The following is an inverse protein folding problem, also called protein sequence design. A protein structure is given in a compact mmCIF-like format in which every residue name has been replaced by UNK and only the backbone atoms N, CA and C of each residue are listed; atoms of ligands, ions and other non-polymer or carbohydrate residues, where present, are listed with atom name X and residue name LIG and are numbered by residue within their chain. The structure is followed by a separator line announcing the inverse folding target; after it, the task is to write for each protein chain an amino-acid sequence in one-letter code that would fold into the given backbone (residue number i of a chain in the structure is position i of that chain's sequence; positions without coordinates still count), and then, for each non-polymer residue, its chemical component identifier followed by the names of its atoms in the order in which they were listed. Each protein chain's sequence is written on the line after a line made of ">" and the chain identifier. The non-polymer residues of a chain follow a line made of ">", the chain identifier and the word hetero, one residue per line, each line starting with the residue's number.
data_IF_657305655645
#
_entry.id   IF_657305655645
#
_cell.length_a   1.000
_cell.length_b   1.000
_cell.length_c   1.000
_cell.angle_alpha   90.00
_cell.angle_beta   90.00
_cell.angle_gamma   90.00
#
_symmetry.space_group_name_H-M   'P 1'
#
loop_
_entity.id
_entity.type
_entity.pdbx_description
1 polymer ?
#
# COMPACT_ATOMS: atom_id res chain seq x y z
N UNK A 1 -16.64 -15.15 -12.55
CA UNK A 1 -15.14 -15.17 -12.44
C UNK A 1 -14.98 -13.58 -12.05
N UNK A 2 -14.61 -13.21 -10.67
CA UNK A 2 -14.64 -12.05 -10.43
C UNK A 2 -13.44 -11.29 -11.33
N UNK A 3 -14.28 -10.19 -12.33
CA UNK A 3 -12.73 -9.62 -12.56
C UNK A 3 -12.68 -8.58 -11.83
N UNK A 4 -11.37 -8.68 -11.40
CA UNK A 4 -10.96 -7.58 -10.51
C UNK A 4 -10.82 -6.84 -11.43
N UNK A 5 -11.59 -5.46 -11.35
CA UNK A 5 -11.39 -3.86 -12.17
C UNK A 5 -10.40 -3.94 -11.22
N UNK A 6 -8.96 -3.71 -11.95
CA UNK A 6 -7.89 -3.25 -11.62
C UNK A 6 -8.38 -1.28 -11.69
N UNK A 7 -8.09 -0.53 -10.43
CA UNK A 7 -8.52 0.72 -11.26
C UNK A 7 -7.94 1.50 -11.93
N UNK A 8 -8.51 2.24 -12.99
CA UNK A 8 -8.25 3.06 -14.08
C UNK A 8 -7.28 4.71 -13.91
N UNK A 9 -5.91 4.49 -13.79
CA UNK A 9 -5.31 5.29 -13.89
C UNK A 9 -6.13 6.91 -15.08
N UNK A 10 -5.82 8.15 -14.09
CA UNK A 10 -4.97 8.47 -12.62
C UNK A 10 -6.09 7.94 -11.81
N UNK A 11 -5.41 7.99 -10.61
CA UNK A 11 -6.30 7.47 -9.06
C UNK A 11 -6.24 8.54 -8.79
N UNK A 12 -8.06 8.63 -7.99
CA UNK A 12 -7.89 9.95 -7.81
C UNK A 12 -8.31 10.34 -6.39
N UNK A 13 -8.00 8.70 -5.50
CA UNK A 13 -8.52 9.05 -4.32
C UNK A 13 -7.27 7.80 -3.25
N UNK A 14 -7.43 7.66 -1.83
CA UNK A 14 -6.29 6.62 -1.39
C UNK A 14 -7.04 5.08 -1.56
N UNK A 15 -8.05 4.50 -2.17
CA UNK A 15 -9.34 3.72 -1.52
C UNK A 15 -8.79 3.15 -3.27
N UNK A 16 -8.91 3.60 -4.12
CA UNK A 16 -8.29 3.28 -5.53
C UNK A 16 -6.89 3.43 -5.86
N UNK A 17 -5.88 3.88 -4.81
CA UNK A 17 -4.37 3.85 -4.89
C UNK A 17 -4.45 2.58 -4.02
N UNK A 18 -4.71 2.15 -2.80
CA UNK A 18 -4.81 1.26 -2.09
C UNK A 18 -5.17 -0.34 -3.29
N UNK A 19 -6.25 -0.40 -3.84
CA UNK A 19 -6.95 -1.44 -4.43
C UNK A 19 -5.73 -1.31 -5.76
N UNK A 20 -4.86 -0.19 -6.63
CA UNK A 20 -4.32 -0.47 -7.20
C UNK A 20 -2.88 -1.39 -6.39
N UNK A 21 -2.08 -0.74 -5.36
CA UNK A 21 -1.08 -1.11 -5.11
C UNK A 21 -1.20 -2.15 -4.51
N UNK A 22 -2.64 -3.09 -3.95
CA UNK A 22 -2.73 -4.24 -3.83
C UNK A 22 -2.62 -5.72 -4.71
N UNK A 23 -3.27 -4.86 -6.22
CA UNK A 23 -3.16 -5.87 -7.04
C UNK A 23 -2.02 -6.04 -7.39
N UNK A 24 -0.82 -5.14 -7.70
CA UNK A 24 0.40 -4.69 -8.40
C UNK A 24 1.50 -5.16 -7.50
N UNK A 25 0.81 -5.63 -5.88
CA UNK A 25 1.97 -6.38 -4.87
C UNK A 25 1.51 -7.53 -4.10
N UNK A 26 2.25 -8.79 -4.59
CA UNK A 26 1.25 -9.87 -4.83
C UNK A 26 1.34 -10.32 -2.80
N UNK A 27 2.59 -9.60 -2.27
CA UNK A 27 3.05 -9.83 -1.39
C UNK A 27 1.92 -8.67 -0.02
N UNK A 28 1.19 -7.79 -0.58
CA UNK A 28 0.35 -7.55 0.07
C UNK A 28 -0.70 -8.30 0.38
N UNK A 29 -1.29 -9.29 -0.69
CA UNK A 29 -2.29 -9.99 -0.80
C UNK A 29 -2.40 -10.70 0.34
N UNK A 30 -1.67 -10.97 0.94
CA UNK A 30 -1.60 -12.03 2.16
C UNK A 30 -2.46 -11.72 3.34
N UNK A 31 -3.47 -12.60 3.68
CA UNK A 31 -4.25 -12.38 4.93
C UNK A 31 -3.71 -12.04 5.98
N UNK A 32 -2.63 -12.35 6.49
CA UNK A 32 -1.93 -11.54 7.23
C UNK A 32 -1.21 -10.09 7.42
N UNK A 33 -1.31 -9.40 6.03
CA UNK A 33 -1.07 -8.19 5.64
C UNK A 33 -2.07 -7.21 5.42
N UNK A 34 -2.01 -6.39 6.68
CA UNK A 34 -2.71 -4.85 6.53
C UNK A 34 -2.08 -4.00 6.09
N UNK A 35 -2.57 -3.29 5.15
CA UNK A 35 -2.35 -2.01 4.13
C UNK A 35 -2.91 -0.99 4.18
N UNK A 36 -3.03 0.25 5.18
CA UNK A 36 -3.98 1.33 5.35
C UNK A 36 -3.40 2.54 4.76
N UNK A 37 -4.10 3.58 4.26
CA UNK A 37 -3.51 4.88 4.25
C UNK A 37 -2.73 5.26 5.54
N UNK A 38 -1.67 6.39 5.06
CA UNK A 38 -1.22 6.70 6.13
C UNK A 38 -1.25 8.03 6.00
N UNK A 39 -0.59 8.89 5.04
CA UNK A 39 -0.37 10.16 4.30
C UNK A 39 -0.72 10.44 3.25
N UNK A 40 -1.26 11.97 2.50
CA UNK A 40 -0.58 12.50 1.38
C UNK A 40 0.51 12.74 1.46
N UNK A 41 1.34 12.69 0.26
CA UNK A 41 2.57 13.07 0.22
C UNK A 41 2.55 13.99 -1.56
N UNK A 42 2.95 15.20 -1.25
CA UNK A 42 2.40 16.51 -2.34
C UNK A 42 0.96 15.50 -3.19
N UNK A 43 1.31 15.10 -4.13
CA UNK A 43 0.48 14.06 -5.18
C UNK A 43 -0.17 12.96 -4.73
N UNK A 44 0.82 11.89 -4.05
CA UNK A 44 1.24 10.91 -3.99
C UNK A 44 0.18 10.20 -2.52
N UNK A 45 0.08 8.98 -2.66
CA UNK A 45 -0.69 7.93 -1.16
C UNK A 45 0.96 7.65 -0.38
N UNK A 46 0.78 7.63 0.30
CA UNK A 46 1.69 7.01 1.79
C UNK A 46 0.97 5.88 1.93
N UNK A 47 1.41 4.61 2.30
CA UNK A 47 0.65 3.50 2.76
C UNK A 47 1.26 2.90 3.73
N UNK A 48 0.81 2.52 5.08
CA UNK A 48 2.04 1.52 5.76
C UNK A 48 1.10 0.31 6.21
N UNK A 49 2.51 -0.82 6.02
CA UNK A 49 1.93 -2.11 5.67
C UNK A 49 2.60 -2.91 6.87
N UNK A 50 2.01 -3.60 7.72
CA UNK A 50 1.26 -4.55 8.60
C UNK A 50 1.60 -5.98 8.67
N UNK A 51 1.87 -6.92 9.11
CA UNK A 51 1.87 -8.27 9.56
C UNK A 51 1.00 -8.64 10.93
N UNK A 52 -0.41 -9.28 10.89
CA UNK A 52 -1.31 -9.90 11.67
C UNK A 52 -0.67 -10.41 12.94
N UNK A 53 0.10 -11.41 12.21
CA UNK A 53 0.84 -12.78 12.41
C UNK A 53 2.11 -12.30 14.02
N UNK A 54 2.97 -11.49 13.18
CA UNK A 54 4.02 -10.78 14.17
C UNK A 54 3.66 -9.71 14.90
N UNK A 55 2.67 -9.09 14.92
CA UNK A 55 2.00 -8.45 16.28
C UNK A 55 1.34 -9.29 17.20
N UNK A 56 0.86 -10.43 16.93
CA UNK A 56 0.39 -11.08 17.92
C UNK A 56 1.49 -12.44 18.66
N UNK A 57 2.43 -12.10 17.48
CA UNK A 57 3.87 -12.64 18.90
C UNK A 57 4.73 -11.54 19.55
N UNK A 58 3.90 -10.51 19.62
CA UNK A 58 4.53 -9.87 20.49
C UNK A 58 5.36 -8.44 19.71
N UNK A 59 5.49 -8.44 18.60
CA UNK A 59 6.68 -7.65 17.73
C UNK A 59 5.87 -6.37 17.31
N UNK A 60 6.38 -5.43 16.67
CA UNK A 60 5.54 -3.82 16.09
C UNK A 60 4.78 -4.35 14.87
N UNK A 61 5.32 -5.75 14.11
CA UNK A 61 4.43 -6.22 12.57
C UNK A 61 5.06 -5.08 11.63
N UNK A 62 5.30 -3.81 11.77
CA UNK A 62 6.01 -3.00 10.34
C UNK A 62 6.46 -3.80 10.13
N UNK A 63 5.91 -3.73 8.22
CA UNK A 63 6.27 -4.36 7.39
C UNK A 63 7.45 -3.49 6.23
N UNK A 64 6.72 -2.73 6.35
CA UNK A 64 7.09 -1.72 5.20
C UNK A 64 6.26 -0.25 5.17
N UNK A 65 6.33 0.81 4.11
CA UNK A 65 5.85 1.85 3.44
C UNK A 65 6.19 1.56 1.83
N UNK A 66 4.54 1.81 1.85
CA UNK A 66 4.61 1.77 -0.20
C UNK A 66 3.88 3.65 -0.26
N UNK A 67 5.05 4.31 -1.58
CA UNK A 67 4.31 5.39 -2.07
C UNK A 67 3.90 5.33 -3.04
N UNK A 68 2.64 5.56 -3.61
CA UNK A 68 1.92 5.63 -5.15
C UNK A 68 1.33 6.53 -5.34
N UNK A 69 1.64 6.86 -6.62
CA UNK A 69 1.28 7.74 -7.38
C UNK A 69 0.11 8.62 -8.22
N UNK A 70 -0.67 9.46 -8.35
CA UNK A 70 -1.97 9.22 -9.01
C UNK A 70 -1.68 8.42 -10.66
N UNK A 71 -0.54 8.52 -11.09
CA UNK A 71 -0.22 7.34 -12.38
C UNK A 71 1.02 6.53 -12.22
N UNK A 72 -0.06 5.76 -11.58
CA UNK A 72 0.71 4.63 -10.85
C UNK A 72 1.97 4.05 -10.75
N UNK A 73 2.60 4.89 -10.45
CA UNK A 73 4.04 4.60 -10.21
C UNK A 73 4.01 3.93 -8.36
N UNK A 74 4.41 3.04 -8.00
CA UNK A 74 4.60 2.51 -7.21
C UNK A 74 6.28 2.19 -6.30
N UNK A 75 6.32 3.31 -4.99
CA UNK A 75 7.78 3.05 -4.82
C UNK A 75 7.68 2.36 -3.23
N UNK A 76 8.70 1.83 -2.96
CA UNK A 76 8.96 1.25 -1.69
C UNK A 76 9.69 2.36 -0.91
N UNK A 77 9.49 2.62 0.35
CA UNK A 77 9.67 4.00 0.94
C UNK A 77 10.06 3.89 2.83
N UNK A 78 10.65 4.88 3.10
CA UNK A 78 10.75 4.92 4.37
C UNK A 78 9.20 5.34 4.95
N UNK A 79 9.06 5.55 6.11
CA UNK A 79 7.79 6.06 6.88
C UNK A 79 7.60 7.46 6.14
N UNK A 80 8.54 8.19 5.80
CA UNK A 80 8.62 9.91 5.31
C UNK A 80 8.48 9.86 3.84
N UNK A 81 8.34 8.73 3.03
CA UNK A 81 8.09 8.68 1.61
C UNK A 81 9.09 8.73 0.98
N UNK A 82 10.27 8.46 1.33
CA UNK A 82 11.73 8.72 0.67
C UNK A 82 12.15 7.03 -0.09
N UNK A 83 12.40 7.59 -1.29
CA UNK A 83 12.57 6.17 -1.90
C UNK A 83 13.97 5.44 -1.29
N UNK A 84 13.87 4.11 -1.49
CA UNK A 84 15.29 3.14 -1.45
C UNK A 84 15.80 3.03 -2.83
#
# INVERSE_FOLDING_TARGET
>A
MQERTEPSLPLENSDEALLFLIAHRSELQSEDIVTSFYQKIDQDYLFTTSSKQTRAQGGSGSVGFYRVSPDGVILITDAYGTPF
#
